data_IF_931104400617
#
_entry.id   IF_931104400617
#
_cell.length_a   1.000
_cell.length_b   1.000
_cell.length_c   1.000
_cell.angle_alpha   90.00
_cell.angle_beta   90.00
_cell.angle_gamma   90.00
#
_symmetry.space_group_name_H-M   'P 1'
#
loop_
_entity.id
_entity.type
_entity.pdbx_description
1 polymer ?
#
# COMPACT_ATOMS: atom_id res chain seq x y z
N UNK A 1 8.82 -7.02 -8.31
CA UNK A 1 7.77 -7.20 -8.97
C UNK A 1 6.26 -6.31 -9.29
N UNK A 2 6.08 -6.18 -8.15
CA UNK A 2 4.85 -5.30 -7.82
C UNK A 2 4.78 -3.48 -8.52
N UNK A 3 5.53 -3.03 -8.32
CA UNK A 3 5.81 -1.98 -8.27
C UNK A 3 6.48 -1.78 -10.12
N UNK A 4 6.94 -2.49 -11.17
CA UNK A 4 7.02 -2.43 -11.96
C UNK A 4 5.47 -2.89 -12.55
N UNK A 5 4.66 -3.74 -12.46
CA UNK A 5 3.51 -3.42 -13.02
C UNK A 5 2.68 -2.59 -12.81
N UNK A 6 2.32 -2.11 -11.34
CA UNK A 6 1.83 -0.62 -11.29
C UNK A 6 2.35 0.40 -12.29
N UNK A 7 4.20 0.65 -12.58
CA UNK A 7 4.35 2.09 -13.32
C UNK A 7 3.66 1.49 -14.84
N UNK A 8 3.70 0.08 -15.08
CA UNK A 8 3.35 -0.11 -16.58
C UNK A 8 1.91 -0.11 -16.64
N UNK A 9 0.85 -0.63 -15.57
CA UNK A 9 -0.40 0.48 -15.54
C UNK A 9 -0.50 1.81 -15.91
N UNK A 10 0.34 2.48 -14.97
CA UNK A 10 0.04 4.29 -15.08
C UNK A 10 0.49 4.54 -16.56
N UNK A 11 1.54 3.59 -17.33
CA UNK A 11 2.06 4.44 -18.17
C UNK A 11 1.42 3.93 -19.46
N UNK A 12 0.63 2.45 -19.56
CA UNK A 12 -0.83 2.50 -20.43
C UNK A 12 -1.85 3.04 -20.29
N UNK A 13 -2.17 3.74 -19.12
CA UNK A 13 -3.19 4.87 -18.48
C UNK A 13 -2.95 6.03 -19.69
N UNK A 14 -1.48 6.52 -19.63
CA UNK A 14 -1.42 7.81 -19.66
C UNK A 14 -0.83 7.62 -21.58
N UNK A 15 -0.55 6.37 -22.31
CA UNK A 15 -0.62 6.01 -23.59
C UNK A 15 -1.99 6.22 -24.25
N UNK A 16 -2.70 5.81 -23.36
CA UNK A 16 -4.08 5.21 -23.98
C UNK A 16 -4.76 6.92 -24.29
N UNK A 17 -4.80 7.56 -22.85
CA UNK A 17 -5.39 8.99 -22.71
C UNK A 17 -4.73 9.51 -23.99
N UNK A 18 -3.42 9.73 -24.40
CA UNK A 18 -2.86 10.49 -25.35
C UNK A 18 -2.98 9.58 -26.86
N UNK A 19 -3.75 8.27 -26.83
CA UNK A 19 -3.99 7.78 -28.28
C UNK A 19 -4.66 8.66 -28.87
N UNK A 20 -4.77 9.36 -30.16
CA UNK A 20 -5.59 9.96 -30.91
C UNK A 20 -6.96 8.74 -31.72
N UNK A 21 -6.41 7.79 -31.61
CA UNK A 21 -7.44 6.95 -32.05
C UNK A 21 -8.50 6.23 -31.21
N UNK A 22 -9.38 6.13 -31.55
CA UNK A 22 -10.90 5.82 -31.01
C UNK A 22 -10.91 4.44 -29.68
N UNK A 23 -10.53 4.43 -29.19
CA UNK A 23 -10.64 3.40 -27.84
C UNK A 23 -11.75 2.94 -27.90
N UNK A 24 -11.61 1.32 -28.09
CA UNK A 24 -13.07 0.44 -27.99
C UNK A 24 -13.31 0.56 -26.84
N UNK A 25 -14.63 0.19 -26.19
CA UNK A 25 -14.95 0.62 -24.63
C UNK A 25 -14.55 -0.59 -23.67
N UNK A 26 -14.28 -1.57 -24.46
CA UNK A 26 -13.54 -2.87 -23.49
C UNK A 26 -12.12 -2.18 -23.00
N UNK A 27 -11.24 -2.03 -24.00
CA UNK A 27 -10.25 -1.64 -23.59
C UNK A 27 -10.36 -0.24 -22.69
N UNK A 28 -10.89 0.64 -22.83
CA UNK A 28 -11.37 2.06 -21.56
C UNK A 28 -11.72 1.46 -20.25
N UNK A 29 -12.35 0.63 -20.32
CA UNK A 29 -13.22 -0.52 -18.98
C UNK A 29 -12.11 -1.25 -18.61
N UNK A 30 -11.38 -2.07 -18.88
CA UNK A 30 -10.29 -3.05 -18.70
C UNK A 30 -9.17 -1.60 -17.74
N UNK A 31 -8.50 -0.52 -18.96
CA UNK A 31 -8.01 0.47 -18.46
C UNK A 31 -8.06 1.17 -16.96
N UNK A 32 -9.60 1.59 -16.76
CA UNK A 32 -9.43 1.99 -15.68
C UNK A 32 -9.62 1.08 -13.92
N UNK A 33 -10.21 -0.03 -14.46
CA UNK A 33 -10.33 -1.07 -13.59
C UNK A 33 -8.86 -1.74 -13.13
N UNK A 34 -8.32 -1.46 -13.96
CA UNK A 34 -5.97 -1.94 -13.98
C UNK A 34 -5.60 -0.58 -12.62
N UNK A 35 -6.15 0.81 -12.67
CA UNK A 35 -5.63 1.12 -11.12
C UNK A 35 -5.94 0.99 -9.85
N UNK A 36 -7.58 0.96 -9.58
CA UNK A 36 -7.76 0.59 -8.27
C UNK A 36 -7.25 -1.07 -8.14
N UNK A 37 -7.60 -1.45 -9.01
CA UNK A 37 -6.99 -3.21 -8.58
C UNK A 37 -5.51 -3.36 -8.61
N UNK A 38 -4.25 -2.21 -9.22
CA UNK A 38 -2.70 -1.91 -8.80
C UNK A 38 -3.10 -1.44 -7.50
N UNK A 39 -3.72 -0.46 -7.17
CA UNK A 39 -4.02 0.34 -5.68
C UNK A 39 -3.90 -0.88 -4.60
N UNK A 40 -5.06 -2.01 -4.80
CA UNK A 40 -5.31 -2.75 -3.81
C UNK A 40 -4.12 -3.87 -3.54
N UNK A 41 -4.10 -4.27 -4.75
CA UNK A 41 -2.55 -4.80 -4.59
C UNK A 41 -1.04 -4.47 -4.20
N UNK A 42 -1.04 -3.10 -4.13
CA UNK A 42 0.47 -2.22 -3.45
C UNK A 42 -0.31 -2.74 -2.07
N UNK A 43 -1.07 -2.43 -1.42
CA UNK A 43 -1.80 -1.82 0.07
C UNK A 43 -1.43 -3.83 0.11
N UNK A 44 -2.48 -4.34 -0.24
CA UNK A 44 -2.32 -5.78 0.51
C UNK A 44 -0.86 -6.40 0.70
N UNK A 45 -0.24 -6.03 -0.64
CA UNK A 45 1.59 -7.10 -0.38
C UNK A 45 2.61 -6.38 0.89
N UNK A 46 2.14 -4.51 0.87
CA UNK A 46 2.30 -4.22 2.19
C UNK A 46 1.57 -4.77 3.36
N UNK A 47 0.67 -5.02 3.54
CA UNK A 47 -0.20 -5.69 4.72
C UNK A 47 0.41 -7.52 4.76
N UNK A 48 0.93 -7.86 3.65
CA UNK A 48 2.49 -9.26 3.99
C UNK A 48 3.00 -9.03 4.28
N UNK A 49 3.61 -7.58 3.63
CA UNK A 49 5.61 -7.48 4.50
C UNK A 49 5.12 -7.33 5.77
N UNK A 50 4.12 -6.25 6.38
CA UNK A 50 4.42 -5.94 7.60
C UNK A 50 4.14 -7.13 8.64
N UNK A 51 2.83 -7.69 8.15
CA UNK A 51 2.63 -9.47 9.02
C UNK A 51 4.00 -10.23 9.19
N UNK A 52 5.08 -10.54 7.76
CA UNK A 52 6.51 -11.21 7.69
C UNK A 52 7.21 -10.40 8.51
N UNK A 53 7.19 -8.97 8.93
CA UNK A 53 8.41 -8.32 9.48
C UNK A 53 7.88 -8.61 10.75
N UNK A 54 6.66 -8.61 11.36
CA UNK A 54 5.95 -8.58 12.64
C UNK A 54 6.23 -10.02 13.20
N UNK A 55 6.12 -10.72 12.48
CA UNK A 55 5.94 -12.30 13.30
C UNK A 55 7.17 -12.69 13.08
N UNK A 56 8.31 -12.11 12.26
CA UNK A 56 9.88 -12.43 12.43
C UNK A 56 9.96 -13.39 13.91
N UNK A 57 10.68 -14.17 13.77
CA UNK A 57 11.78 -14.64 15.23
C UNK A 57 12.01 -13.10 16.00
N UNK A 58 12.32 -13.38 16.92
CA UNK A 58 13.63 -12.42 17.71
C UNK A 58 14.53 -12.79 18.04
N UNK A 59 15.70 -12.49 17.70
CA UNK A 59 17.07 -13.14 18.27
C UNK A 59 17.07 -13.14 19.70
N UNK A 60 17.33 -14.25 20.47
CA UNK A 60 17.97 -14.23 22.07
C UNK A 60 18.71 -12.83 22.18
N UNK A 61 17.99 -12.11 22.74
CA UNK A 61 18.85 -11.04 23.50
C UNK A 61 19.51 -12.00 24.84
N UNK A 62 20.02 -12.40 25.23
CA UNK A 62 21.13 -12.62 26.25
C UNK A 62 19.74 -13.70 26.98
N UNK A 63 20.15 -14.15 28.28
CA UNK A 63 19.75 -15.22 29.03
C UNK A 63 18.13 -14.39 29.84
N UNK A 64 17.48 -13.68 29.46
CA UNK A 64 16.54 -13.12 30.29
C UNK A 64 15.28 -13.76 30.03
N UNK A 65 14.66 -14.18 30.86
CA UNK A 65 13.71 -14.64 30.42
C UNK A 65 12.32 -13.83 30.24
N UNK A 66 12.56 -12.95 30.75
CA UNK A 66 11.62 -12.03 30.79
C UNK A 66 11.66 -11.08 29.83
N UNK A 67 12.38 -11.02 28.74
CA UNK A 67 11.97 -10.40 27.54
C UNK A 67 11.52 -11.54 26.27
N UNK A 68 10.93 -12.30 26.73
CA UNK A 68 10.61 -13.33 25.79
C UNK A 68 9.13 -12.65 25.18
N UNK A 69 9.22 -11.46 24.27
CA UNK A 69 8.48 -11.96 23.45
C UNK A 69 9.19 -12.37 22.22
N UNK A 70 8.37 -13.96 21.76
CA UNK A 70 8.72 -14.22 20.82
C UNK A 70 8.90 -13.87 19.17
N UNK A 71 8.51 -12.98 18.56
CA UNK A 71 8.29 -12.23 17.34
C UNK A 71 9.07 -11.08 17.55
N UNK A 72 9.61 -10.36 16.81
CA UNK A 72 10.08 -8.96 16.37
C UNK A 72 9.28 -7.85 17.03
N UNK A 73 7.55 -8.07 16.28
CA UNK A 73 6.68 -6.97 16.49
C UNK A 73 6.93 -5.68 15.93
N UNK A 74 6.78 -4.98 16.46
CA UNK A 74 6.45 -3.16 16.14
C UNK A 74 5.43 -3.03 16.16
N UNK A 75 4.41 -3.27 16.31
CA UNK A 75 2.73 -2.47 16.19
C UNK A 75 2.36 -2.86 17.57
N UNK A 76 1.88 -1.88 17.79
CA UNK A 76 0.77 -2.40 18.89
C UNK A 76 -0.79 -1.61 18.84
N UNK A 77 -1.35 -2.76 18.39
CA UNK A 77 -3.15 -2.87 17.68
C UNK A 77 -3.45 -2.68 19.01
N UNK A 78 -4.63 -1.45 19.66
CA UNK A 78 -5.61 -1.59 20.14
C UNK A 78 -6.33 -2.94 20.52
N UNK A 79 -6.42 -3.33 21.88
CA UNK A 79 -7.49 -4.32 22.10
C UNK A 79 -7.06 -5.88 21.27
N UNK A 80 -6.08 -5.73 20.58
CA UNK A 80 -5.79 -7.07 19.80
C UNK A 80 -4.28 -7.56 20.47
N UNK A 81 -3.89 -8.51 21.31
CA UNK A 81 -2.65 -9.32 21.42
C UNK A 81 -1.87 -9.85 20.68
N UNK A 82 -2.83 -10.04 19.66
CA UNK A 82 -1.90 -11.59 19.14
C UNK A 82 -2.95 -10.78 17.55
N UNK A 83 -2.05 -9.91 16.64
CA UNK A 83 -2.91 -9.73 15.50
C UNK A 83 -3.32 -10.81 14.20
N UNK A 84 -3.96 -9.88 13.62
CA UNK A 84 -4.48 -11.16 12.55
C UNK A 84 -4.01 -10.44 11.72
N UNK A 85 -4.32 -11.31 10.42
CA UNK A 85 -3.77 -10.85 8.71
C UNK A 85 -4.63 -9.51 8.59
N UNK A 86 -5.96 -9.22 9.04
CA UNK A 86 -6.94 -8.11 8.88
C UNK A 86 -6.37 -6.69 9.68
N UNK A 87 -5.75 -6.72 11.03
CA UNK A 87 -5.23 -5.90 11.70
C UNK A 87 -3.84 -4.77 10.92
N UNK A 88 -3.54 -6.09 9.93
CA UNK A 88 -2.30 -5.73 9.09
C UNK A 88 -2.73 -4.96 7.78
N UNK A 89 -3.98 -5.80 7.19
CA UNK A 89 -4.94 -4.98 6.30
C UNK A 89 -5.15 -3.59 6.60
N UNK A 90 -5.90 -3.78 7.49
CA UNK A 90 -6.60 -2.54 8.30
C UNK A 90 -5.40 -1.20 8.07
N UNK A 91 -3.77 -1.67 8.70
CA UNK A 91 -3.05 -0.50 8.87
C UNK A 91 -2.73 0.07 7.44
N UNK A 92 -2.40 -0.82 6.65
CA UNK A 92 -2.03 -1.14 5.53
C UNK A 92 -2.96 0.22 4.34
N UNK A 93 -4.30 -0.40 4.24
CA UNK A 93 -5.14 0.41 3.94
C UNK A 93 -5.81 2.11 4.23
N UNK A 94 -5.44 1.99 5.42
CA UNK A 94 -4.96 3.26 6.46
C UNK A 94 -4.27 3.73 5.61
N UNK A 95 -3.03 3.75 5.91
CA UNK A 95 -2.04 4.20 4.96
C UNK A 95 -2.12 4.89 3.62
N UNK A 96 -2.47 3.59 3.11
CA UNK A 96 -2.76 3.74 1.42
C UNK A 96 -3.56 4.67 1.23
N UNK A 97 -4.96 4.93 2.10
CA UNK A 97 -5.79 5.97 1.74
C UNK A 97 -5.29 7.13 2.23
N UNK A 98 -4.25 7.61 3.23
CA UNK A 98 -4.37 8.85 4.01
C UNK A 98 -2.92 9.38 3.93
N UNK A 99 -2.31 8.15 3.96
CA UNK A 99 -0.54 8.54 3.97
C UNK A 99 -0.34 8.58 5.37
N UNK A 100 -1.10 8.27 6.56
CA UNK A 100 -1.20 9.00 8.10
C UNK A 100 -1.38 7.40 8.88
N UNK A 101 -0.56 7.13 10.04
CA UNK A 101 -1.19 6.14 10.90
C UNK A 101 -2.55 6.40 11.20
N UNK A 102 -2.84 5.14 11.70
CA UNK A 102 -4.36 4.69 12.18
C UNK A 102 -4.46 4.64 13.83
N UNK A 103 -5.13 4.32 14.53
CA UNK A 103 -4.62 4.31 15.93
C UNK A 103 -3.79 3.32 16.91
N UNK A 104 -3.05 2.36 15.85
CA UNK A 104 -2.13 1.60 15.91
C UNK A 104 -0.66 1.99 16.26
N UNK A 105 -0.16 1.90 17.57
CA UNK A 105 0.89 2.63 17.80
C UNK A 105 2.21 1.78 16.53
N UNK A 106 3.31 2.56 16.33
CA UNK A 106 4.62 1.58 15.74
C UNK A 106 5.74 1.95 16.27
N UNK A 107 5.81 0.89 16.77
CA UNK A 107 6.99 0.83 18.45
C UNK A 107 8.14 0.22 17.79
N UNK A 108 8.46 0.07 16.99
CA UNK A 108 9.91 -0.24 16.61
C UNK A 108 10.47 0.53 15.70
N UNK A 109 12.30 1.03 15.18
CA UNK A 109 12.30 2.07 14.66
C UNK A 109 12.47 0.91 13.27
N UNK A 110 12.22 0.17 12.89
CA UNK A 110 12.17 -0.84 11.27
C UNK A 110 11.38 -0.81 10.82
N UNK A 111 10.23 -0.80 11.87
CA UNK A 111 8.56 -0.78 11.19
C UNK A 111 8.47 0.81 11.02
N UNK A 112 8.70 1.51 11.79
CA UNK A 112 8.70 3.01 11.19
C UNK A 112 9.15 3.52 10.10
N UNK A 113 10.68 2.79 9.77
CA UNK A 113 11.14 3.14 8.10
C UNK A 113 9.99 2.67 7.20
N UNK A 114 9.46 1.18 7.63
CA UNK A 114 8.92 0.66 6.35
C UNK A 114 7.63 1.58 6.56
N UNK A 115 6.72 1.93 7.66
CA UNK A 115 5.88 2.98 7.25
C UNK A 115 6.00 4.48 6.59
N UNK A 116 6.64 4.72 6.59
CA UNK A 116 7.21 5.79 6.22
C UNK A 116 7.29 5.59 4.26
N UNK A 117 7.90 4.89 4.27
CA UNK A 117 8.47 4.69 2.87
C UNK A 117 6.73 4.11 2.04
N UNK A 118 6.13 3.27 3.06
CA UNK A 118 4.55 3.08 2.47
C UNK A 118 3.72 4.24 2.38
N UNK A 119 4.17 5.36 2.89
CA UNK A 119 3.14 6.41 3.43
C UNK A 119 3.70 7.45 2.09
N UNK A 120 5.01 7.50 2.27
CA UNK A 120 5.54 8.29 0.51
C UNK A 120 4.90 7.95 -0.67
N UNK A 121 5.46 6.23 -0.90
CA UNK A 121 4.44 5.76 -2.04
C UNK A 121 2.78 6.04 -2.36
N UNK A 122 2.11 5.96 -0.99
CA UNK A 122 0.75 6.05 -1.32
C UNK A 122 0.43 7.40 -1.53
N UNK A 123 0.96 8.19 -0.75
CA UNK A 123 0.72 9.81 -0.83
C UNK A 123 1.13 10.39 -2.49
N UNK A 124 2.36 9.67 -3.52
CA UNK A 124 3.04 9.85 -4.57
C UNK A 124 2.06 9.11 -5.59
N UNK A 125 1.51 8.22 -5.50
CA UNK A 125 0.57 7.18 -5.92
C UNK A 125 -0.73 8.25 -6.07
N UNK A 126 -1.41 8.34 -4.64
CA UNK A 126 -2.57 8.92 -4.68
C UNK A 126 -2.92 10.52 -5.34
N UNK A 127 -1.63 11.12 -5.35
CA UNK A 127 -1.37 12.65 -6.26
C UNK A 127 -1.40 12.10 -7.76
N UNK A 128 -0.80 10.94 -8.35
CA UNK A 128 -0.71 10.53 -9.55
C UNK A 128 -2.15 10.38 -10.19
N UNK A 129 -2.82 9.48 -9.17
CA UNK A 129 -4.16 9.04 -9.32
C UNK A 129 -5.41 10.50 -9.99
N UNK A 130 -5.21 11.25 -8.89
CA UNK A 130 -6.04 12.67 -8.66
C UNK A 130 -5.93 13.36 -10.30
N UNK A 131 -4.73 13.47 -10.09
CA UNK A 131 -4.37 14.29 -11.69
C UNK A 131 -4.73 13.91 -12.90
N UNK A 132 -4.57 12.15 -12.91
CA UNK A 132 -5.18 11.39 -13.78
C UNK A 132 -6.30 11.79 -13.89
N UNK A 133 -7.13 11.32 -13.31
CA UNK A 133 -8.38 12.03 -13.08
C UNK A 133 -9.23 13.12 -13.61
N UNK A 134 -8.42 13.94 -13.04
CA UNK A 134 -8.67 15.31 -13.69
C UNK A 134 -8.51 15.48 -14.88
N UNK A 135 -7.62 15.15 -15.88
CA UNK A 135 -7.21 14.90 -17.48
C UNK A 135 -8.31 14.45 -17.92
N UNK A 136 -8.82 13.39 -17.57
CA UNK A 136 -9.61 12.55 -17.62
C UNK A 136 -11.04 13.04 -18.13
N UNK A 137 -11.59 13.52 -17.34
CA UNK A 137 -12.40 14.76 -16.92
C UNK A 137 -12.33 15.75 -17.93
N UNK A 138 -11.45 16.58 -18.24
CA UNK A 138 -11.40 17.52 -19.10
C UNK A 138 -10.94 17.50 -20.35
N UNK A 139 -10.50 16.11 -20.78
CA UNK A 139 -10.43 15.58 -21.82
C UNK A 139 -11.80 14.97 -22.57
N UNK A 140 -12.78 14.30 -21.73
CA UNK A 140 -14.07 14.49 -22.10
C UNK A 140 -15.54 15.37 -21.82
N UNK A 141 -14.88 17.02 -21.39
CA UNK A 141 -15.44 17.91 -21.91
C UNK A 141 -15.73 18.86 -22.51
N UNK A 142 -14.20 18.92 -23.25
CA UNK A 142 -13.53 19.57 -24.18
C UNK A 142 -13.80 18.86 -25.89
#
# INVERSE_FOLDING_TARGET
MTFAAVLIGIASLFILINSASKVDTFSLVVTLASVPLGWFTIHMMTAIHYAHVYWQPREPAGNDPKQASRYRGGFDFPGTPEPSGWDFAYYAYVIGMTAQTSDTNVTTPAMRRTTLLHSIVSFFFNTVLVAAAVNVVVALGS
#
